data_IF_956394043260
#
_entry.id   IF_956394043260
#
_cell.length_a   1.000
_cell.length_b   1.000
_cell.length_c   1.000
_cell.angle_alpha   90.00
_cell.angle_beta   90.00
_cell.angle_gamma   90.00
#
_symmetry.space_group_name_H-M   'P 1'
#
loop_
_entity.id
_entity.type
_entity.pdbx_description
1 polymer ?
#
# COMPACT_ATOMS: atom_id res chain seq x y z
N UNK A 1 -1.03 25.06 9.94
CA UNK A 1 -1.52 24.63 8.54
C UNK A 1 -1.20 23.25 8.53
N UNK A 2 -1.72 21.87 8.69
CA UNK A 2 -1.29 20.73 8.65
C UNK A 2 -1.74 20.25 7.34
N UNK A 3 -1.20 19.37 6.48
CA UNK A 3 -1.69 18.64 5.46
C UNK A 3 -2.51 17.45 5.84
N UNK A 4 -3.77 17.24 5.73
CA UNK A 4 -4.83 16.48 6.32
C UNK A 4 -4.60 15.16 5.35
N UNK A 5 -4.16 14.69 5.97
CA UNK A 5 -3.68 13.06 5.76
C UNK A 5 -5.20 12.13 4.42
N UNK A 6 -4.80 12.55 3.52
CA UNK A 6 -6.16 11.85 2.85
C UNK A 6 -5.69 9.99 2.52
N UNK A 7 -6.69 9.24 2.78
CA UNK A 7 -6.06 8.21 1.91
C UNK A 7 -6.39 8.11 0.68
N UNK A 8 -5.55 7.32 0.52
CA UNK A 8 -5.73 6.35 -1.13
C UNK A 8 -6.71 6.22 -1.51
N UNK A 9 -7.60 6.31 -2.87
CA UNK A 9 -9.03 5.75 -3.14
C UNK A 9 -8.57 4.55 -3.52
N UNK A 10 -9.65 3.47 -4.00
CA UNK A 10 -9.00 2.22 -4.70
C UNK A 10 -8.52 2.47 -6.05
N UNK A 11 -8.98 3.24 -6.81
CA UNK A 11 -8.53 3.98 -7.95
C UNK A 11 -7.11 4.04 -8.26
N UNK A 12 -6.81 5.24 -7.42
CA UNK A 12 -5.19 4.98 -7.12
C UNK A 12 -3.97 4.04 -6.59
N UNK A 13 -4.90 3.08 -5.86
CA UNK A 13 -3.84 1.79 -5.74
C UNK A 13 -4.24 0.92 -6.57
N UNK A 14 -4.87 0.75 -7.21
CA UNK A 14 -5.28 -0.19 -8.74
C UNK A 14 -4.46 0.72 -9.59
N UNK A 15 -3.93 1.96 -9.96
CA UNK A 15 -3.28 2.57 -10.50
C UNK A 15 -1.58 2.30 -9.93
N UNK A 16 -1.50 2.06 -8.74
CA UNK A 16 -0.01 1.93 -8.19
C UNK A 16 0.05 0.49 -8.65
N UNK A 17 -0.64 -0.34 -8.39
CA UNK A 17 -0.35 -1.92 -8.88
C UNK A 17 0.00 -2.04 -10.17
N UNK A 18 -0.87 -1.54 -11.22
CA UNK A 18 -0.61 -1.78 -12.79
C UNK A 18 0.75 -0.94 -12.79
N UNK A 19 1.28 0.09 -12.07
CA UNK A 19 2.44 1.19 -12.57
C UNK A 19 3.83 0.15 -12.03
N UNK A 20 3.21 -0.82 -10.92
CA UNK A 20 4.08 -1.62 -10.35
C UNK A 20 4.63 -2.95 -10.77
N UNK A 21 3.44 -3.17 -11.79
CA UNK A 21 3.70 -4.34 -12.33
C UNK A 21 4.37 -3.84 -13.81
N UNK A 22 4.02 -2.71 -14.08
CA UNK A 22 5.23 -2.16 -15.64
C UNK A 22 6.62 -2.04 -14.94
N UNK A 23 7.01 -2.27 -13.71
CA UNK A 23 7.98 -1.73 -13.13
C UNK A 23 8.60 -0.35 -13.23
N UNK A 24 7.69 0.70 -12.89
CA UNK A 24 7.52 2.05 -12.76
C UNK A 24 8.41 2.04 -11.09
N UNK A 25 9.36 3.29 -10.57
CA UNK A 25 9.91 3.43 -9.66
C UNK A 25 8.38 4.10 -9.04
N UNK A 26 8.22 3.87 -7.67
CA UNK A 26 7.63 4.46 -6.76
C UNK A 26 7.53 5.86 -6.52
N UNK A 27 8.33 6.40 -6.98
CA UNK A 27 9.02 7.90 -6.59
C UNK A 27 7.88 8.69 -8.08
N UNK A 28 8.30 7.93 -9.05
CA UNK A 28 7.44 8.34 -10.08
C UNK A 28 5.81 8.65 -10.55
N UNK A 29 5.62 7.01 -9.76
CA UNK A 29 3.84 6.48 -9.58
C UNK A 29 3.40 7.80 -8.51
N UNK A 30 4.44 8.26 -7.52
CA UNK A 30 3.78 9.58 -6.61
C UNK A 30 3.61 10.79 -7.42
N UNK A 31 4.68 10.90 -7.68
CA UNK A 31 4.73 12.20 -8.82
C UNK A 31 3.39 12.11 -9.84
N UNK A 32 2.96 10.81 -10.57
CA UNK A 32 1.97 11.07 -11.82
C UNK A 32 0.43 11.11 -11.03
N UNK A 33 0.55 10.71 -9.82
CA UNK A 33 -0.55 10.99 -8.43
C UNK A 33 -0.71 11.88 -8.29
N UNK A 34 -0.26 13.01 -8.35
CA UNK A 34 -0.07 14.33 -7.38
C UNK A 34 0.23 13.88 -5.87
N UNK A 35 0.73 12.88 -5.36
CA UNK A 35 0.74 12.39 -3.66
C UNK A 35 2.14 12.32 -3.44
N UNK A 36 2.43 12.64 -2.17
CA UNK A 36 3.76 12.67 -1.66
C UNK A 36 4.26 11.26 -1.70
N UNK A 37 5.72 11.32 -1.84
CA UNK A 37 6.13 10.26 -2.22
C UNK A 37 6.22 9.27 -0.96
N UNK A 38 6.03 10.05 0.15
CA UNK A 38 6.14 9.52 1.50
C UNK A 38 4.27 9.02 1.84
N UNK A 39 3.51 9.43 1.23
CA UNK A 39 2.40 8.62 1.39
C UNK A 39 2.39 7.17 0.39
N UNK A 40 3.23 7.43 -0.81
CA UNK A 40 3.71 6.17 -1.30
C UNK A 40 4.42 5.25 -0.76
N UNK A 41 5.08 5.60 -0.14
CA UNK A 41 6.26 4.94 0.63
C UNK A 41 5.43 4.07 2.14
N UNK A 42 4.71 4.82 2.82
CA UNK A 42 3.80 4.26 3.70
C UNK A 42 2.69 3.35 3.28
N UNK A 43 1.85 3.62 2.22
CA UNK A 43 1.22 2.36 2.35
C UNK A 43 2.37 1.20 1.33
N UNK A 44 2.85 1.14 0.29
CA UNK A 44 4.05 -0.07 0.31
C UNK A 44 4.40 -0.27 1.10
N UNK A 45 4.85 -0.07 2.13
CA UNK A 45 5.38 -0.66 3.48
C UNK A 45 4.48 -1.70 4.33
N UNK A 46 3.40 -1.18 4.41
CA UNK A 46 2.00 -1.67 5.15
C UNK A 46 1.74 -2.70 4.38
N UNK A 47 1.48 -2.66 3.23
CA UNK A 47 0.67 -3.88 2.29
C UNK A 47 2.12 -4.63 2.45
N UNK A 48 3.23 -4.80 2.85
CA UNK A 48 4.50 -5.84 2.76
C UNK A 48 4.99 -5.93 0.84
N UNK A 49 4.77 -4.73 0.47
CA UNK A 49 5.51 -4.59 -0.55
C UNK A 49 7.30 -4.50 -0.12
N UNK A 50 7.59 -5.73 -1.59
CA UNK A 50 8.77 -5.87 -1.24
C UNK A 50 9.75 -5.47 -2.74
N UNK A 51 10.73 -4.27 -2.81
CA UNK A 51 11.42 -3.90 -3.94
C UNK A 51 12.20 -5.36 -4.70
N UNK A 52 11.70 -5.47 -6.42
CA UNK A 52 12.32 -6.39 -6.80
C UNK A 52 13.42 -5.96 -6.91
N UNK A 53 14.20 -7.21 -6.72
CA UNK A 53 15.90 -7.73 -6.73
C UNK A 53 16.46 -8.54 -7.71
N UNK A 54 17.34 -7.81 -8.74
CA UNK A 54 17.83 -9.41 -8.92
C UNK A 54 19.20 -9.36 -8.83
N UNK A 55 19.72 -10.81 -9.03
CA UNK A 55 19.01 -12.05 -9.40
C UNK A 55 17.59 -12.27 -8.57
N UNK A 56 17.11 -12.81 -9.09
CA UNK A 56 15.61 -13.24 -8.09
C UNK A 56 15.45 -14.56 -7.77
N UNK A 57 15.21 -14.62 -6.03
CA UNK A 57 15.51 -16.08 -5.45
C UNK A 57 14.31 -16.96 -6.30
N UNK A 58 14.66 -18.26 -5.95
CA UNK A 58 14.35 -19.27 -6.68
C UNK A 58 12.58 -19.24 -6.62
N UNK A 59 11.57 -20.04 -7.59
CA UNK A 59 10.38 -19.74 -7.68
C UNK A 59 9.72 -18.74 -8.27
N UNK A 60 8.01 -19.05 -7.87
CA UNK A 60 7.45 -17.40 -8.89
C UNK A 60 7.46 -15.79 -8.40
N UNK A 61 7.92 -15.18 -9.40
CA UNK A 61 7.98 -13.66 -9.24
C UNK A 61 6.84 -13.13 -8.86
N UNK A 62 7.11 -12.40 -7.78
CA UNK A 62 5.90 -12.05 -7.40
C UNK A 62 5.62 -10.43 -8.26
N UNK A 63 3.94 -10.39 -8.44
CA UNK A 63 3.62 -9.54 -9.36
C UNK A 63 3.41 -8.20 -8.43
N UNK A 64 3.87 -7.37 -9.49
CA UNK A 64 3.82 -5.66 -8.71
C UNK A 64 4.68 -5.73 -7.18
N UNK A 65 5.49 -6.32 -6.73
CA UNK A 65 6.39 -6.69 -5.84
C UNK A 65 5.69 -7.20 -4.56
N UNK A 66 4.73 -7.80 -5.07
CA UNK A 66 3.49 -8.49 -3.93
C UNK A 66 2.82 -7.38 -3.38
N UNK A 67 2.56 -5.95 -4.03
CA UNK A 67 1.71 -5.32 -3.90
C UNK A 67 0.11 -5.85 -4.22
N UNK A 68 -1.12 -5.61 -3.70
CA UNK A 68 -2.40 -5.63 -4.26
C UNK A 68 -3.52 -4.11 -3.65
N UNK A 69 -4.10 -4.07 -4.84
CA UNK A 69 -4.81 -2.89 -4.59
C UNK A 69 -5.85 -3.35 -3.46
N UNK A 70 -7.04 -4.64 -4.16
CA UNK A 70 -7.95 -5.07 -3.05
C UNK A 70 -7.62 -5.18 -1.63
N UNK A 71 -6.67 -5.82 -1.53
CA UNK A 71 -5.95 -6.68 0.16
C UNK A 71 -5.86 -5.36 0.73
N UNK A 72 -5.26 -4.40 0.24
CA UNK A 72 -4.52 -2.86 0.41
C UNK A 72 -5.85 -1.60 0.70
N UNK A 73 -6.68 -2.07 -0.38
CA UNK A 73 -7.95 -1.12 0.61
C UNK A 73 -8.52 -1.61 1.54
N UNK A 74 -9.07 -3.32 1.52
CA UNK A 74 -9.70 -3.68 2.37
C UNK A 74 -8.90 -3.67 3.68
N UNK A 75 -7.92 -3.75 3.88
CA UNK A 75 -7.36 -3.77 5.56
C UNK A 75 -6.79 -2.34 5.62
N UNK A 76 -7.19 -1.06 4.52
CA UNK A 76 -7.39 0.52 5.01
C UNK A 76 -8.91 0.52 5.70
N UNK A 77 -9.98 0.28 4.80
CA UNK A 77 -11.15 0.21 5.75
C UNK A 77 -11.35 -0.55 6.47
N UNK A 78 -11.30 -1.37 7.15
CA UNK A 78 -10.75 -2.34 7.90
C UNK A 78 -10.25 -1.86 9.28
N UNK A 79 -9.33 -0.57 9.29
CA UNK A 79 -8.76 0.20 10.36
C UNK A 79 -9.48 1.33 10.50
N UNK A 80 -10.52 1.83 9.11
CA UNK A 80 -11.03 3.15 9.64
C UNK A 80 -12.64 3.00 10.43
N UNK A 81 -12.68 1.59 10.29
CA UNK A 81 -14.52 0.99 10.74
C UNK A 81 -14.11 1.30 12.41
N UNK A 82 -15.19 2.05 12.90
CA UNK A 82 -15.08 1.76 14.29
C UNK A 82 -15.74 0.91 14.79
N UNK A 83 -15.37 -0.66 15.42
CA UNK A 83 -15.41 -1.78 15.52
C UNK A 83 -16.93 -1.70 16.78
N UNK A 84 -18.17 -2.25 16.08
CA UNK A 84 -19.07 -2.42 17.09
C UNK A 84 -19.29 -2.85 18.33
N UNK A 85 -18.06 -3.78 18.48
CA UNK A 85 -17.80 -4.35 19.78
C UNK A 85 -16.52 -3.96 19.98
N UNK A 86 -15.81 -3.41 21.55
CA UNK A 86 -14.58 -3.24 21.30
C UNK A 86 -13.74 -4.82 21.20
N UNK A 87 -12.45 -4.82 21.06
CA UNK A 87 -11.54 -6.21 21.27
C UNK A 87 -11.58 -6.77 23.02
N UNK A 88 -11.95 -7.62 23.35
CA UNK A 88 -11.63 -8.00 24.18
C UNK A 88 -10.18 -8.30 24.79
N UNK A 89 -9.15 -8.24 23.39
CA UNK A 89 -7.65 -8.18 23.79
C UNK A 89 -7.28 -6.79 24.04
N UNK A 90 -6.49 -6.46 25.36
CA UNK A 90 -6.09 -5.69 25.57
C UNK A 90 -4.48 -5.86 25.72
N UNK A 91 -3.70 -5.23 24.63
CA UNK A 91 -2.37 -5.53 24.66
C UNK A 91 -1.69 -4.96 25.63
N UNK A 92 -0.82 -5.72 26.48
CA UNK A 92 -0.12 -5.10 27.44
C UNK A 92 -0.82 -5.26 29.05
N UNK A 93 -1.66 -6.21 29.03
CA UNK A 93 -2.15 -7.07 30.28
C UNK A 93 -2.06 -8.77 30.29
#
# INVERSE_FOLDING_TARGET
>A
MGKIYEQLSIEERTMIQTQLGLGIKPAAIAAGLKRSASILSRELHRNGWTRPKLPRGPGRPTVAGGYGAEPAHQRARVCTVTPRVERRLHPGT
#
